data_IF_086442446666
#
_entry.id   IF_086442446666
#
_cell.length_a   1.000
_cell.length_b   1.000
_cell.length_c   1.000
_cell.angle_alpha   90.00
_cell.angle_beta   90.00
_cell.angle_gamma   90.00
#
_symmetry.space_group_name_H-M   'P 1'
#
loop_
_entity.id
_entity.type
_entity.pdbx_description
1 polymer ?
#
# COMPACT_ATOMS: atom_id res chain seq x y z
N UNK A 1 4.43 -18.58 2.01
CA UNK A 1 4.14 -18.37 1.03
C UNK A 1 5.40 -17.81 0.63
N UNK A 2 6.04 -17.78 -0.67
CA UNK A 2 7.21 -17.42 -0.63
C UNK A 2 7.40 -15.87 -1.29
N UNK A 3 7.71 -14.87 -1.41
CA UNK A 3 8.13 -13.44 -1.78
C UNK A 3 7.34 -13.17 -3.38
N UNK A 4 7.97 -14.58 -3.70
CA UNK A 4 7.25 -14.70 -5.36
C UNK A 4 5.44 -14.98 -5.34
N UNK A 5 5.78 -15.72 -4.45
CA UNK A 5 3.69 -16.54 -4.65
C UNK A 5 3.14 -14.93 -3.90
N UNK A 6 3.64 -14.05 -3.42
CA UNK A 6 2.88 -13.05 -2.87
C UNK A 6 2.87 -11.81 -4.35
N UNK A 7 3.69 -11.68 -4.58
CA UNK A 7 4.17 -10.57 -5.54
C UNK A 7 2.70 -11.35 -6.88
N UNK A 8 2.80 -12.54 -7.20
CA UNK A 8 2.42 -13.09 -8.53
C UNK A 8 0.71 -12.78 -7.84
N UNK A 9 0.42 -13.10 -6.50
CA UNK A 9 -0.94 -13.80 -5.87
C UNK A 9 -1.86 -11.79 -5.87
N UNK A 10 -0.69 -10.24 -5.98
CA UNK A 10 -1.05 -9.05 -5.51
C UNK A 10 -1.06 -8.89 -6.92
N UNK A 11 -0.04 -9.40 -8.38
CA UNK A 11 -0.27 -9.17 -9.35
C UNK A 11 -1.54 -9.62 -10.35
N UNK A 12 -2.15 -10.60 -9.93
CA UNK A 12 -3.11 -11.19 -10.01
C UNK A 12 -4.72 -10.55 -9.58
N UNK A 13 -4.28 -10.22 -8.54
CA UNK A 13 -5.93 -9.53 -8.18
C UNK A 13 -5.74 -7.81 -8.39
N UNK A 14 -4.69 -7.43 -9.43
CA UNK A 14 -5.08 -6.44 -10.02
C UNK A 14 -6.36 -6.18 -11.16
N UNK A 15 -7.07 -6.87 -11.86
CA UNK A 15 -7.73 -7.40 -12.49
C UNK A 15 -8.96 -7.03 -11.95
N UNK A 16 -9.32 -6.68 -10.32
CA UNK A 16 -10.23 -6.36 -9.49
C UNK A 16 -10.13 -4.93 -9.39
N UNK A 17 -9.35 -4.33 -9.53
CA UNK A 17 -8.90 -2.64 -9.51
C UNK A 17 -8.45 -1.86 -10.72
N UNK A 18 -8.29 -2.16 -11.53
CA UNK A 18 -7.63 -2.13 -12.71
C UNK A 18 -8.95 -0.83 -13.50
N UNK A 19 -10.31 -1.54 -13.96
CA UNK A 19 -11.36 -1.05 -14.07
C UNK A 19 -12.37 -0.58 -13.35
N UNK A 20 -12.03 -0.50 -11.82
CA UNK A 20 -12.84 -0.01 -11.38
C UNK A 20 -13.22 1.59 -10.63
N UNK A 21 -14.04 2.05 -11.10
CA UNK A 21 -14.50 3.42 -11.01
C UNK A 21 -14.42 3.88 -9.46
N UNK A 22 -14.29 5.17 -9.35
CA UNK A 22 -13.90 6.12 -8.21
C UNK A 22 -14.97 5.86 -6.92
N UNK A 23 -16.11 5.34 -7.25
CA UNK A 23 -17.16 5.20 -6.13
C UNK A 23 -16.62 3.59 -5.75
N UNK A 24 -16.46 2.45 -6.02
CA UNK A 24 -16.04 1.82 -5.89
C UNK A 24 -14.63 1.60 -4.60
N UNK A 25 -13.64 2.68 -5.19
CA UNK A 25 -11.94 2.45 -5.13
C UNK A 25 -12.66 3.68 -3.53
N UNK A 26 -13.26 4.58 -3.51
CA UNK A 26 -13.49 5.37 -2.32
C UNK A 26 -14.29 4.25 -1.48
N UNK A 27 -15.05 3.11 -1.62
CA UNK A 27 -15.61 2.36 -0.93
C UNK A 27 -14.97 1.45 -0.32
N UNK A 28 -14.07 0.83 -0.88
CA UNK A 28 -12.60 0.12 -0.19
C UNK A 28 -11.58 1.20 0.49
N UNK A 29 -11.73 2.48 0.34
CA UNK A 29 -10.42 2.85 1.10
C UNK A 29 -11.33 3.58 2.52
N UNK A 30 -12.37 3.94 2.01
CA UNK A 30 -12.90 4.09 3.52
C UNK A 30 -13.44 2.52 4.58
N UNK A 31 -13.49 1.55 4.18
CA UNK A 31 -13.55 0.73 4.82
C UNK A 31 -11.58 0.27 5.21
N UNK A 32 -11.28 0.27 4.45
CA UNK A 32 -9.60 0.58 5.00
C UNK A 32 -9.68 1.29 6.42
N UNK A 33 -9.98 2.64 5.84
CA UNK A 33 -9.65 3.61 7.57
C UNK A 33 -10.91 3.15 8.52
N UNK A 34 -11.74 2.70 8.39
CA UNK A 34 -12.55 2.06 9.51
C UNK A 34 -12.27 1.09 9.71
N UNK A 35 -11.78 -0.16 9.83
CA UNK A 35 -11.19 -0.92 9.78
C UNK A 35 -9.86 -1.20 10.65
N UNK A 36 -8.96 0.15 9.85
CA UNK A 36 -7.86 0.45 10.54
C UNK A 36 -8.18 1.12 12.05
N UNK A 37 -8.81 1.71 12.31
CA UNK A 37 -9.62 2.24 13.94
C UNK A 37 -9.97 0.99 14.29
N UNK A 38 -11.09 0.28 13.95
CA UNK A 38 -11.24 -0.86 15.03
C UNK A 38 -10.51 -1.86 15.22
N UNK A 39 -9.03 -2.10 14.26
CA UNK A 39 -8.23 -3.19 14.79
C UNK A 39 -7.20 -1.99 15.66
N UNK A 40 -7.35 -0.94 16.54
CA UNK A 40 -6.39 -0.50 16.79
C UNK A 40 -5.47 -0.64 18.29
N UNK A 41 -6.22 -1.78 18.42
CA UNK A 41 -5.49 -2.43 19.97
C UNK A 41 -4.60 -3.64 19.51
N UNK A 42 -4.99 -4.20 18.39
CA UNK A 42 -4.08 -5.16 17.67
C UNK A 42 -2.78 -4.71 17.29
N UNK A 43 -2.83 -3.48 16.60
CA UNK A 43 -1.70 -2.83 16.37
C UNK A 43 -1.13 -2.34 17.18
N UNK A 44 -1.41 -1.78 18.12
CA UNK A 44 -0.72 -1.38 19.57
C UNK A 44 0.29 -2.30 19.81
N UNK A 45 -0.67 -3.64 19.96
CA UNK A 45 0.45 -4.82 20.63
C UNK A 45 1.82 -5.19 19.91
N UNK A 46 1.28 -5.17 18.78
CA UNK A 46 2.29 -5.56 17.54
C UNK A 46 3.58 -4.23 17.68
N UNK A 47 3.06 -3.01 17.34
CA UNK A 47 3.91 -1.48 17.74
C UNK A 47 4.78 -2.01 19.11
N UNK A 48 3.90 -1.92 20.23
CA UNK A 48 4.86 -2.71 21.63
C UNK A 48 6.28 -3.20 21.15
N UNK A 49 5.79 -4.93 20.68
CA UNK A 49 6.78 -5.48 20.72
C UNK A 49 7.63 -5.29 19.91
N UNK A 50 7.64 -4.68 18.65
CA UNK A 50 8.23 -4.45 17.62
C UNK A 50 9.30 -2.43 18.54
N UNK A 51 9.04 -2.15 18.99
CA UNK A 51 9.87 -0.77 19.99
C UNK A 51 10.24 -1.70 21.05
N UNK A 52 9.81 -2.43 21.74
CA UNK A 52 10.50 -3.28 22.59
C UNK A 52 11.83 -3.97 22.03
N UNK A 53 11.67 -4.71 20.80
CA UNK A 53 12.76 -5.23 20.14
C UNK A 53 13.96 -4.57 19.90
N UNK A 54 13.59 -3.22 19.32
CA UNK A 54 14.17 -2.06 18.62
C UNK A 54 15.24 -1.27 19.51
N UNK A 55 14.81 -1.31 21.01
CA UNK A 55 15.10 -0.59 21.93
C UNK A 55 16.62 -0.85 22.08
N UNK A 56 17.72 0.03 22.30
CA UNK A 56 19.07 0.00 22.15
C UNK A 56 19.47 -0.65 21.01
N UNK A 57 19.28 -0.60 19.40
CA UNK A 57 19.28 -0.77 18.61
C UNK A 57 19.12 0.21 17.20
N UNK A 58 18.37 1.21 17.91
CA UNK A 58 18.23 1.88 17.00
C UNK A 58 17.83 3.53 17.69
N UNK A 59 18.16 4.56 17.00
CA UNK A 59 18.17 5.78 17.85
C UNK A 59 16.69 6.23 18.57
N UNK A 60 17.03 7.46 19.95
CA UNK A 60 15.78 7.84 20.00
C UNK A 60 14.74 8.55 19.47
N UNK A 61 15.39 8.86 18.03
CA UNK A 61 14.63 9.64 16.71
C UNK A 61 13.87 8.38 15.83
N UNK A 62 14.78 7.89 15.85
CA UNK A 62 13.55 6.42 14.62
C UNK A 62 13.07 5.43 16.01
N UNK A 63 13.16 5.92 17.69
CA UNK A 63 12.34 4.82 17.91
C UNK A 63 10.80 6.03 17.67
N UNK A 64 11.20 7.11 18.66
CA UNK A 64 9.55 8.22 18.26
C UNK A 64 8.87 8.31 16.80
N UNK A 65 9.36 7.78 15.95
CA UNK A 65 9.24 7.30 14.13
C UNK A 65 8.26 6.00 14.06
N UNK A 66 8.77 4.91 14.78
CA UNK A 66 8.29 3.80 15.34
C UNK A 66 7.15 3.95 15.79
N UNK A 67 6.60 4.53 16.76
CA UNK A 67 5.82 4.40 18.03
C UNK A 67 4.73 4.85 17.42
N UNK A 68 3.58 3.98 17.55
CA UNK A 68 2.02 4.77 17.73
C UNK A 68 1.53 4.64 18.59
N UNK A 69 0.35 4.95 18.64
CA UNK A 69 -0.40 5.58 19.84
C UNK A 69 -1.71 5.40 19.28
N UNK A 70 -2.97 5.68 19.62
CA UNK A 70 -4.42 5.41 19.27
C UNK A 70 -4.38 6.77 18.32
N UNK A 71 -3.86 8.21 18.61
CA UNK A 71 -3.85 9.14 18.36
C UNK A 71 -3.04 8.81 16.46
N UNK A 72 -2.25 8.66 16.69
CA UNK A 72 -1.68 8.65 15.50
C UNK A 72 -2.12 7.38 14.54
N UNK A 73 -2.79 6.21 14.82
CA UNK A 73 -3.70 5.03 14.23
C UNK A 73 -4.97 6.24 13.49
N UNK A 74 -5.63 6.94 14.50
CA UNK A 74 -7.07 7.89 13.80
C UNK A 74 -5.93 8.46 12.89
N UNK A 75 -5.03 9.22 12.90
CA UNK A 75 -4.30 9.91 12.15
C UNK A 75 -4.14 9.40 10.83
N UNK A 76 -3.74 8.01 10.79
CA UNK A 76 -3.78 7.48 9.76
C UNK A 76 -4.85 6.89 8.90
N UNK A 77 -6.01 6.90 10.01
CA UNK A 77 -6.94 6.76 9.02
C UNK A 77 -7.85 8.07 8.07
N UNK A 78 -7.39 8.92 9.16
CA UNK A 78 -7.78 10.55 8.60
C UNK A 78 -7.11 10.44 7.10
N UNK A 79 -5.48 10.25 7.00
CA UNK A 79 -5.17 10.08 6.20
C UNK A 79 -5.81 9.36 4.79
N UNK A 80 -6.12 8.14 4.73
CA UNK A 80 -6.78 7.51 4.37
C UNK A 80 -8.25 8.30 3.69
N UNK A 81 -8.77 8.99 4.73
CA UNK A 81 -10.18 9.45 4.25
C UNK A 81 -9.75 10.39 3.51
N UNK A 82 -8.81 11.00 3.97
CA UNK A 82 -8.45 12.35 3.30
C UNK A 82 -7.88 12.01 1.12
N UNK A 83 -7.40 10.91 1.39
CA UNK A 83 -7.20 10.49 0.15
C UNK A 83 -8.19 9.99 -0.79
N UNK A 84 -9.81 9.48 0.15
CA UNK A 84 -10.84 9.52 -0.89
C UNK A 84 -11.27 10.55 -1.04
N UNK A 85 -11.22 11.94 -0.91
CA UNK A 85 -11.32 13.36 -1.30
C UNK A 85 -10.76 13.51 -2.38
N UNK A 86 -9.27 12.95 -2.99
CA UNK A 86 -8.52 13.67 -4.09
C UNK A 86 -9.44 12.92 -5.57
N UNK A 87 -9.27 13.46 -6.17
CA UNK A 87 -9.85 13.43 -7.80
C UNK A 87 -9.04 11.92 -8.29
N UNK A 88 -10.25 11.33 -8.98
CA UNK A 88 -10.10 10.14 -9.74
C UNK A 88 -9.44 9.98 -11.23
N UNK A 89 -8.24 10.34 -11.62
CA UNK A 89 -7.29 10.11 -12.65
C UNK A 89 -7.25 9.07 -13.70
N UNK A 90 -8.00 8.19 -13.27
CA UNK A 90 -8.16 6.98 -13.87
C UNK A 90 -8.99 7.27 -15.25
N UNK A 91 -8.88 6.94 -16.15
CA UNK A 91 -9.48 7.03 -17.53
C UNK A 91 -9.61 8.66 -18.28
N UNK A 92 -8.81 9.22 -17.00
CA UNK A 92 -8.92 10.68 -17.83
C UNK A 92 -8.65 10.87 -19.31
N UNK A 93 -9.14 11.70 -19.99
CA UNK A 93 -8.71 12.04 -21.21
C UNK A 93 -7.76 13.20 -21.21
N UNK A 94 -6.65 13.17 -21.60
CA UNK A 94 -5.35 13.41 -21.53
C UNK A 94 -5.62 14.69 -22.88
N UNK A 95 -5.69 13.85 -24.27
CA UNK A 95 -5.71 14.66 -25.71
C UNK A 95 -6.70 13.34 -26.31
N UNK A 96 -7.07 14.44 -27.14
CA UNK A 96 -8.18 13.42 -28.43
C UNK A 96 -7.63 14.24 -30.34
N UNK A 97 -7.34 12.95 -31.39
CA UNK A 97 -6.53 13.41 -32.10
C UNK A 97 -7.93 12.95 -33.16
N UNK A 98 -8.54 13.79 -34.15
CA UNK A 98 -9.36 13.32 -35.51
C UNK A 98 -8.31 13.16 -36.48
N UNK A 99 -8.40 12.20 -37.58
CA UNK A 99 -7.72 11.86 -38.84
C UNK A 99 -8.71 11.94 -40.00
N UNK A 100 -8.33 12.18 -40.67
CA UNK A 100 -8.73 12.36 -41.57
C UNK A 100 -9.68 11.28 -42.40
N UNK A 101 -9.21 10.28 -42.17
CA UNK A 101 -9.75 9.06 -42.52
C UNK A 101 -11.25 8.62 -41.19
N UNK A 102 -11.81 9.81 -40.44
CA UNK A 102 -12.66 9.23 -39.27
C UNK A 102 -11.87 8.76 -38.61
N UNK A 103 -10.80 7.87 -38.25
CA UNK A 103 -10.42 7.98 -37.01
C UNK A 103 -9.95 9.07 -36.13
N UNK A 104 -10.74 8.67 -34.76
CA UNK A 104 -10.51 8.97 -33.35
C UNK A 104 -9.31 8.72 -32.69
N UNK A 105 -7.97 8.96 -31.89
CA UNK A 105 -7.14 8.81 -31.19
C UNK A 105 -7.61 9.40 -29.70
N UNK A 106 -7.51 8.68 -28.78
CA UNK A 106 -7.35 9.10 -27.42
C UNK A 106 -6.49 8.55 -26.62
N UNK A 107 -5.91 9.88 -26.12
CA UNK A 107 -4.74 9.37 -25.02
C UNK A 107 -5.53 9.35 -23.85
N UNK A 108 -5.69 8.61 -22.63
CA UNK A 108 -5.89 7.99 -21.79
C UNK A 108 -4.95 8.09 -20.52
N UNK A 109 -5.55 8.72 -19.32
CA UNK A 109 -4.27 8.07 -18.33
C UNK A 109 -4.94 6.56 -17.87
N UNK A 110 -4.21 5.59 -17.54
CA UNK A 110 -4.18 4.18 -17.32
C UNK A 110 -3.39 4.07 -16.04
N UNK A 111 -4.19 3.02 -14.91
CA UNK A 111 -3.02 2.47 -13.88
C UNK A 111 -1.62 1.93 -13.99
N UNK A 112 -0.87 2.10 -13.03
CA UNK A 112 0.32 0.92 -13.88
C UNK A 112 0.45 -0.24 -14.08
N UNK A 113 -0.37 -1.03 -12.50
CA UNK A 113 -0.26 -2.35 -12.20
C UNK A 113 0.13 -2.45 -10.61
N UNK A 114 1.25 -2.89 -10.71
CA UNK A 114 1.55 -3.79 -9.32
C UNK A 114 2.99 -2.68 -9.19
N UNK A 115 2.41 -2.03 -7.91
CA UNK A 115 3.47 -0.88 -7.44
C UNK A 115 4.44 -1.66 -6.47
N UNK A 116 5.31 -1.81 -6.27
CA UNK A 116 6.57 -2.72 -4.88
C UNK A 116 6.90 -0.88 -4.19
N UNK A 117 7.24 -1.12 -3.34
CA UNK A 117 7.22 0.11 -2.22
C UNK A 117 8.18 -0.68 -1.00
N UNK A 118 9.52 0.10 -1.01
CA UNK A 118 10.58 -0.45 -0.18
C UNK A 118 10.48 0.80 1.30
N UNK A 119 10.35 0.40 2.11
CA UNK A 119 10.50 1.90 3.42
C UNK A 119 11.01 1.64 4.06
N UNK A 120 11.17 2.30 4.99
CA UNK A 120 11.98 2.18 6.62
C UNK A 120 11.11 2.52 7.40
N UNK A 121 11.23 2.23 8.87
CA UNK A 121 10.28 1.90 9.91
C UNK A 121 9.70 2.60 10.43
N UNK A 122 8.94 3.51 9.69
CA UNK A 122 7.51 3.97 9.75
C UNK A 122 6.27 3.51 9.41
N UNK A 123 5.45 3.30 10.94
CA UNK A 123 4.27 2.44 10.66
C UNK A 123 3.13 3.46 9.32
N UNK A 124 2.97 4.22 9.57
CA UNK A 124 2.06 5.23 9.36
C UNK A 124 2.43 5.50 7.06
N UNK A 125 3.84 4.97 6.93
CA UNK A 125 4.21 4.72 5.13
C UNK A 125 3.24 3.51 5.18
N UNK A 126 2.37 2.56 5.89
CA UNK A 126 2.18 1.45 5.33
C UNK A 126 0.67 1.94 4.78
N UNK A 127 -0.22 2.61 5.79
CA UNK A 127 -1.30 2.77 5.03
C UNK A 127 -1.70 4.18 4.37
N UNK A 128 -0.79 4.80 4.19
CA UNK A 128 -0.47 5.98 3.39
C UNK A 128 -0.25 5.21 2.04
N UNK A 129 0.76 4.58 1.74
CA UNK A 129 1.14 3.50 0.49
C UNK A 129 0.03 2.93 -0.02
N UNK A 130 -0.58 2.38 0.80
CA UNK A 130 -1.51 1.20 0.51
C UNK A 130 -2.88 2.18 -0.27
N UNK A 131 -3.59 2.81 0.77
CA UNK A 131 -4.42 3.76 0.28
C UNK A 131 -3.72 4.65 -0.63
N UNK A 132 -2.52 5.23 -1.50
CA UNK A 132 -2.62 6.44 -2.31
C UNK A 132 -2.49 5.39 -3.83
N UNK A 133 -2.06 4.10 -3.56
CA UNK A 133 -2.13 2.45 -4.92
C UNK A 133 -3.28 2.51 -4.62
N UNK A 134 -4.24 2.17 -3.97
CA UNK A 134 -5.97 1.87 -4.16
C UNK A 134 -6.20 2.91 -4.89
N UNK A 135 -6.28 4.19 -4.72
CA UNK A 135 -6.46 5.45 -4.98
C UNK A 135 -6.60 5.33 -6.70
N UNK A 136 -5.54 5.13 -7.02
CA UNK A 136 -5.30 5.15 -8.18
C UNK A 136 -5.28 4.01 -8.95
N UNK A 137 -5.77 3.20 -8.59
CA UNK A 137 -6.42 2.01 -9.59
C UNK A 137 -5.13 0.58 -9.79
N UNK A 138 -3.79 0.92 -8.69
CA UNK A 138 -2.89 0.34 -8.73
C UNK A 138 -2.78 -1.14 -7.50
N UNK A 139 -2.39 -2.01 -7.53
CA UNK A 139 -2.26 -3.22 -6.32
C UNK A 139 -0.62 -2.68 -5.69
N UNK A 140 -0.56 -3.49 -4.46
CA UNK A 140 0.93 -2.93 -3.74
C UNK A 140 1.36 -4.19 -2.93
N UNK A 141 2.50 -4.55 -3.65
CA UNK A 141 3.41 -5.14 -2.21
C UNK A 141 4.61 -4.02 -1.26
N UNK A 142 4.34 -4.06 -0.41
CA UNK A 142 4.69 -3.87 0.56
C UNK A 142 5.66 -4.28 1.41
N UNK A 143 7.23 -3.08 1.72
CA UNK A 143 8.36 -4.06 2.58
C UNK A 143 8.91 -3.07 3.32
N UNK A 144 8.37 -3.36 4.71
CA UNK A 144 8.39 -2.10 5.56
C UNK A 144 10.39 -2.88 6.34
N UNK A 145 10.69 -1.42 6.81
CA UNK A 145 12.31 -2.39 7.44
C UNK A 145 11.39 -3.28 8.56
N UNK A 146 12.75 -4.13 9.35
CA UNK A 146 13.00 -5.33 9.99
C UNK A 146 12.34 -4.95 11.32
N UNK A 147 12.33 -3.54 11.66
CA UNK A 147 11.88 -2.78 13.02
C UNK A 147 10.58 -2.52 13.04
N UNK A 148 9.68 -2.45 11.93
CA UNK A 148 8.46 -2.31 12.06
C UNK A 148 7.67 -3.09 11.36
N UNK A 149 8.18 -4.70 11.39
CA UNK A 149 7.55 -5.62 10.53
C UNK A 149 6.11 -6.04 11.18
N UNK A 150 6.19 -6.34 12.72
CA UNK A 150 4.81 -6.69 13.56
C UNK A 150 4.05 -5.73 13.20
N UNK A 151 4.38 -4.25 13.28
CA UNK A 151 3.48 -3.42 13.49
C UNK A 151 2.45 -3.59 11.99
N UNK A 152 3.76 -3.20 11.17
CA UNK A 152 3.19 -3.26 9.42
C UNK A 152 2.70 -4.02 8.84
N UNK A 153 2.76 -5.32 9.24
CA UNK A 153 1.70 -6.60 9.15
C UNK A 153 0.51 -6.78 9.77
N UNK A 154 0.19 -6.30 11.00
CA UNK A 154 -0.71 -5.69 11.15
C UNK A 154 -1.84 -4.69 10.95
N UNK A 155 -0.91 -3.75 10.27
CA UNK A 155 -2.07 -2.54 9.74
C UNK A 155 -2.15 -3.31 8.59
N UNK A 156 -1.83 -3.57 7.45
CA UNK A 156 -1.96 -4.43 6.50
C UNK A 156 -2.94 -5.59 6.71
N UNK A 157 -2.70 -6.55 7.53
CA UNK A 157 -4.20 -7.44 8.39
C UNK A 157 -5.41 -6.89 8.52
N UNK A 158 -5.43 -5.55 8.74
CA UNK A 158 -6.72 -4.60 9.10
C UNK A 158 -7.45 -3.71 8.04
N UNK A 159 -5.97 -3.46 6.73
CA UNK A 159 -6.47 -2.84 5.32
C UNK A 159 -7.15 -3.99 4.68
N UNK A 160 -7.07 -5.75 4.83
CA UNK A 160 -7.05 -6.25 3.73
C UNK A 160 -8.58 -6.92 4.22
N UNK A 161 -8.64 -6.63 5.79
CA UNK A 161 -10.04 -6.83 6.51
C UNK A 161 -11.17 -5.89 6.57
N UNK A 162 -10.56 -4.76 6.17
CA UNK A 162 -11.98 -3.71 5.51
C UNK A 162 -12.17 -4.24 3.88
N UNK A 163 -10.83 -4.05 3.03
CA UNK A 163 -11.60 -4.52 1.88
C UNK A 163 -12.44 -5.72 1.58
N UNK A 164 -12.30 -6.89 1.88
CA UNK A 164 -13.02 -7.80 2.45
C UNK A 164 -13.86 -7.81 2.82
N UNK A 165 -14.66 -6.39 3.87
CA UNK A 165 -16.03 -6.92 4.76
C UNK A 165 -17.02 -5.87 3.53
N UNK A 166 -16.18 -5.05 2.29
CA UNK A 166 -17.26 -4.40 1.39
C UNK A 166 -17.18 -5.36 0.33
N UNK A 167 -16.64 -6.88 -0.16
CA UNK A 167 -16.84 -7.67 -1.27
C UNK A 167 -15.56 -7.31 -1.75
N UNK A 168 -14.32 -6.13 -1.74
CA UNK A 168 -13.51 -6.10 -2.23
C UNK A 168 -12.39 -7.50 -2.34
N UNK A 169 -11.22 -7.49 -3.30
CA UNK A 169 -9.97 -8.36 -3.30
C UNK A 169 -9.53 -7.90 -2.45
N UNK A 170 -9.13 -8.73 -1.51
CA UNK A 170 -7.86 -8.12 -0.01
C UNK A 170 -6.54 -8.22 -0.39
N UNK A 171 -6.41 -9.18 -1.73
CA UNK A 171 -5.38 -9.11 -2.28
C UNK A 171 -4.28 -7.99 -3.21
N UNK A 172 -5.15 -6.83 -3.18
CA UNK A 172 -4.67 -5.98 -3.83
C UNK A 172 -3.65 -5.18 -2.84
N UNK A 173 -3.87 -5.47 -1.70
CA UNK A 173 -2.99 -4.55 -0.57
C UNK A 173 -1.80 -6.13 0.18
N UNK A 174 -1.10 -6.59 -0.01
CA UNK A 174 -0.02 -7.23 0.70
C UNK A 174 1.55 -6.62 0.95
N UNK A 175 1.80 -7.28 1.95
CA UNK A 175 2.99 -6.91 2.51
C UNK A 175 4.19 -8.37 2.86
N UNK A 176 5.81 -8.17 2.55
CA UNK A 176 6.60 -8.55 2.44
C UNK A 176 6.67 -8.70 4.20
N UNK A 177 6.71 -9.91 5.29
CA UNK A 177 7.12 -10.66 5.76
C UNK A 177 8.83 -10.55 6.11
N UNK A 178 9.32 -11.56 4.97
CA UNK A 178 10.38 -11.64 4.90
C UNK A 178 11.53 -10.49 4.67
N UNK A 179 12.09 -9.79 5.73
CA UNK A 179 12.91 -8.89 5.70
C UNK A 179 14.12 -8.85 5.08
N UNK A 180 14.78 -10.78 5.20
CA UNK A 180 15.77 -10.55 3.91
C UNK A 180 16.02 -9.63 2.94
N UNK A 181 17.49 -9.18 2.83
CA UNK A 181 18.22 -8.87 1.44
C UNK A 181 17.28 -9.63 0.01
N UNK A 182 17.93 -10.90 0.22
CA UNK A 182 16.71 -11.96 -0.57
C UNK A 182 15.56 -11.73 -0.96
N UNK A 183 14.57 -11.43 -0.12
CA UNK A 183 13.20 -11.24 -0.37
C UNK A 183 12.99 -9.78 -1.17
N UNK A 184 14.03 -8.67 -0.83
CA UNK A 184 14.10 -7.42 -1.07
C UNK A 184 14.54 -7.90 -3.00
N UNK A 185 15.83 -8.45 -3.21
CA UNK A 185 16.38 -8.54 -4.27
C UNK A 185 15.39 -9.75 -5.37
N UNK A 186 14.15 -10.54 -4.35
CA UNK A 186 13.23 -10.87 -5.41
C UNK A 186 12.20 -9.78 -6.02
N UNK A 187 12.16 -8.78 -5.10
CA UNK A 187 11.24 -7.52 -5.38
C UNK A 187 11.19 -6.66 -6.23
N UNK A 188 13.14 -6.98 -6.33
CA UNK A 188 13.55 -5.79 -7.51
C UNK A 188 14.33 -6.44 -8.75
N UNK A 189 14.31 -7.37 -8.46
CA UNK A 189 14.15 -8.71 -10.08
C UNK A 189 12.96 -9.22 -10.35
N UNK A 190 11.53 -9.13 -10.31
CA UNK A 190 10.44 -9.41 -10.73
C UNK A 190 10.35 -8.99 -11.88
N UNK A 191 11.05 -8.77 -12.81
CA UNK A 191 10.74 -8.47 -14.25
C UNK A 191 9.06 -8.79 -14.95
N UNK A 192 7.97 -8.08 -15.35
CA UNK A 192 7.01 -8.73 -15.69
C UNK A 192 6.19 -8.63 -14.80
N UNK A 193 5.91 -8.65 -13.33
CA UNK A 193 5.43 -8.61 -12.42
C UNK A 193 5.09 -7.49 -11.54
N UNK A 194 6.19 -6.68 -11.13
CA UNK A 194 5.95 -5.35 -10.69
C UNK A 194 6.34 -4.57 -12.18
N UNK A 195 5.39 -3.56 -12.31
CA UNK A 195 5.42 -2.43 -12.87
C UNK A 195 5.97 -0.75 -12.66
N UNK A 196 6.38 -1.22 -10.93
CA UNK A 196 6.97 0.17 -10.42
C UNK A 196 7.55 -0.31 -9.19
N UNK A 197 8.79 0.00 -9.01
CA UNK A 197 9.69 -0.01 -7.62
C UNK A 197 9.66 1.13 -7.08
N UNK A 198 9.18 1.37 -5.31
CA UNK A 198 9.66 2.75 -4.88
C UNK A 198 10.31 2.47 -4.04
N UNK A 199 11.76 3.16 -3.95
CA UNK A 199 12.43 3.50 -2.62
C UNK A 199 12.27 4.43 -2.07
N UNK A 200 11.59 3.97 -0.59
CA UNK A 200 11.96 5.41 -0.05
C UNK A 200 12.74 5.15 1.59
N UNK A 201 13.52 5.77 1.54
CA UNK A 201 14.17 5.76 2.22
C UNK A 201 15.62 6.64 2.50
N UNK A 202 16.71 6.40 3.35
CA UNK A 202 18.15 7.38 2.98
C UNK A 202 19.05 6.70 2.43
N UNK A 203 20.38 6.88 1.70
CA UNK A 203 21.39 6.90 1.10
C UNK A 203 21.83 4.97 1.26
N UNK A 204 21.28 4.62 1.95
CA UNK A 204 21.49 3.04 2.33
C UNK A 204 20.61 2.02 2.16
N UNK A 205 19.65 2.97 1.70
CA UNK A 205 18.50 1.78 0.70
C UNK A 205 18.31 1.47 -0.73
#
# INVERSE_FOLDING_TARGET
MTTLDIIRKTKAAWSALRDADAETKNRLLTAMADSLVDHTAEILTCNEADLEAARGRISDVMLDRLRLDEGRIAAMAEGIRATVKLPDHTGRILSETHHANGMTIYKKQVPLGLVAIIYESRPNVTSDAAALTVKSGNVCVLRSGKEAVRTSTAIVKALKQGISAVGGDPDIVNILEDTSHESARVLMTADGLVDLLIPRGGAGL
#
